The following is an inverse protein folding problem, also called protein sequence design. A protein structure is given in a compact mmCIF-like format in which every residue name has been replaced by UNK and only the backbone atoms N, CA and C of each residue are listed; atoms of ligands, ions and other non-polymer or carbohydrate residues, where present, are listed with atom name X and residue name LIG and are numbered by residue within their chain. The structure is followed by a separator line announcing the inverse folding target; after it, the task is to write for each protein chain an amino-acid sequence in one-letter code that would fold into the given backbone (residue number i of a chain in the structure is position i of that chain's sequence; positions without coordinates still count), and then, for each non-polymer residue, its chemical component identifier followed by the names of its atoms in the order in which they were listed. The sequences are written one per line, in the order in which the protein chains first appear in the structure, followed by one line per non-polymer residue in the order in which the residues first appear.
data_IF_706294567384
#
_entry.id   IF_706294567384
#
_cell.length_a   1.000
_cell.length_b   1.000
_cell.length_c   1.000
_cell.angle_alpha   90.00
_cell.angle_beta   90.00
_cell.angle_gamma   90.00
#
_symmetry.space_group_name_H-M   'P 1'
#
loop_
_entity.id
_entity.type
_entity.pdbx_description
1 polymer ?
#
# COMPACT_ATOMS: atom_id res chain seq x y z
N UNK A 1 -53.67 1.83 55.65
CA UNK A 1 -55.04 3.16 55.39
C UNK A 1 -55.77 2.81 56.12
N UNK A 2 -56.75 1.67 55.47
CA UNK A 2 -57.96 0.21 56.15
C UNK A 2 -57.74 0.34 57.98
N UNK A 3 -56.67 0.03 57.78
CA UNK A 3 -56.64 -0.67 59.67
C UNK A 3 -56.11 0.51 60.54
N UNK A 4 -55.82 1.67 60.31
CA UNK A 4 -55.80 2.96 61.55
C UNK A 4 -57.19 3.62 61.58
N UNK A 5 -57.65 3.69 60.61
CA UNK A 5 -59.36 4.32 60.57
C UNK A 5 -60.11 3.15 61.38
N UNK A 6 -60.21 2.13 61.63
CA UNK A 6 -61.16 1.12 62.53
C UNK A 6 -60.45 1.30 63.89
N UNK A 7 -59.29 1.25 63.72
CA UNK A 7 -58.50 1.95 65.67
C UNK A 7 -58.66 2.81 66.38
N UNK A 8 -59.32 3.99 65.26
CA UNK A 8 -59.63 5.07 65.84
C UNK A 8 -61.23 5.26 66.34
N UNK A 9 -61.82 4.67 65.52
CA UNK A 9 -63.50 4.93 65.40
C UNK A 9 -63.91 3.54 66.60
N UNK A 10 -62.64 2.70 67.31
CA UNK A 10 -63.02 2.04 68.32
C UNK A 10 -62.86 2.34 69.66
N UNK A 11 -61.62 3.43 69.64
CA UNK A 11 -61.27 4.50 71.01
C UNK A 11 -62.41 5.20 71.43
N UNK A 12 -62.55 6.05 69.81
CA UNK A 12 -63.71 7.35 70.50
C UNK A 12 -64.84 6.39 71.11
N UNK A 13 -65.59 5.57 70.37
CA UNK A 13 -66.77 4.85 71.21
C UNK A 13 -66.35 4.62 72.53
N UNK A 14 -65.27 4.25 73.35
CA UNK A 14 -65.40 3.99 74.78
C UNK A 14 -65.09 5.37 75.47
N UNK A 15 -64.50 5.75 75.17
CA UNK A 15 -63.88 7.21 75.45
C UNK A 15 -65.21 8.30 75.57
N UNK A 16 -66.33 8.17 75.11
CA UNK A 16 -67.43 8.62 74.67
C UNK A 16 -68.74 8.12 76.09
N UNK A 17 -68.27 7.03 76.26
CA UNK A 17 -69.29 5.92 77.26
C UNK A 17 -68.85 6.07 78.62
N UNK A 18 -67.20 6.63 78.66
CA UNK A 18 -66.93 6.91 79.85
C UNK A 18 -66.87 8.59 80.73
N UNK A 19 -67.32 9.14 79.85
CA UNK A 19 -67.25 10.53 80.12
C UNK A 19 -69.14 10.89 80.44
N UNK A 20 -69.92 10.10 80.05
CA UNK A 20 -71.65 9.83 80.03
C UNK A 20 -72.09 9.48 81.52
N UNK A 21 -70.92 9.02 81.92
CA UNK A 21 -71.45 8.36 83.29
C UNK A 21 -70.65 9.26 84.74
N UNK A 22 -69.93 9.80 84.74
CA UNK A 22 -69.71 10.79 85.75
C UNK A 22 -69.23 12.30 85.29
N UNK A 23 -69.98 13.08 84.31
CA UNK A 23 -69.93 14.89 84.10
C UNK A 23 -71.41 15.06 84.28
N UNK A 24 -71.59 16.64 84.51
CA UNK A 24 -72.70 17.02 84.35
C UNK A 24 -72.84 17.25 82.35
N UNK A 25 -74.42 17.25 82.37
CA UNK A 25 -74.18 17.46 80.81
C UNK A 25 -73.51 18.50 79.69
N UNK A 26 -73.54 19.20 80.91
CA UNK A 26 -72.55 20.72 80.28
C UNK A 26 -70.89 20.78 80.22
N UNK A 27 -70.37 20.11 81.32
CA UNK A 27 -69.19 19.73 81.09
C UNK A 27 -68.96 18.39 80.17
N UNK A 28 -69.85 17.61 79.84
CA UNK A 28 -69.92 16.63 78.37
C UNK A 28 -69.40 17.10 77.81
N UNK A 29 -70.42 18.20 77.15
CA UNK A 29 -70.86 18.46 75.91
C UNK A 29 -69.62 19.48 75.75
N UNK A 30 -69.08 20.34 76.17
CA UNK A 30 -67.91 21.05 76.38
C UNK A 30 -67.06 20.29 75.94
N UNK A 31 -66.38 19.05 76.77
CA UNK A 31 -65.58 18.21 76.35
C UNK A 31 -65.14 17.28 74.93
N UNK A 32 -66.55 17.31 74.65
CA UNK A 32 -66.96 16.71 73.36
C UNK A 32 -66.67 17.69 72.36
N UNK A 33 -66.83 18.65 72.51
CA UNK A 33 -66.65 19.61 71.19
C UNK A 33 -64.99 20.12 71.11
N UNK A 34 -64.28 20.65 71.99
CA UNK A 34 -62.84 20.41 72.06
C UNK A 34 -62.38 18.87 71.71
N UNK A 35 -62.47 17.89 72.30
CA UNK A 35 -62.33 16.45 71.46
C UNK A 35 -62.53 16.45 69.93
N UNK A 36 -63.48 16.98 69.38
CA UNK A 36 -64.11 16.59 68.14
C UNK A 36 -63.01 17.62 67.41
N UNK A 37 -62.66 19.36 67.94
CA UNK A 37 -61.88 19.99 67.29
C UNK A 37 -60.89 19.83 67.46
N UNK A 38 -59.94 19.05 68.35
CA UNK A 38 -58.34 18.67 68.04
C UNK A 38 -58.82 17.41 66.96
N UNK A 39 -59.03 16.48 66.81
CA UNK A 39 -59.59 15.54 65.93
C UNK A 39 -59.52 16.02 64.44
N UNK A 40 -60.34 17.02 64.26
CA UNK A 40 -60.22 17.92 62.90
C UNK A 40 -59.20 18.39 63.16
N UNK A 41 -58.31 19.22 63.54
CA UNK A 41 -57.05 19.74 62.98
C UNK A 41 -56.27 18.73 63.14
N UNK A 42 -55.86 17.87 63.56
CA UNK A 42 -55.17 16.79 63.78
C UNK A 42 -55.61 16.02 62.41
N UNK A 43 -56.58 15.35 61.92
CA UNK A 43 -57.17 15.05 60.30
C UNK A 43 -56.33 16.40 59.31
N UNK A 44 -56.78 17.33 58.95
CA UNK A 44 -56.24 18.53 58.15
C UNK A 44 -54.81 18.43 58.67
N UNK A 45 -54.20 18.43 59.71
CA UNK A 45 -53.01 18.10 59.85
C UNK A 45 -51.92 17.07 59.27
N UNK A 46 -52.60 15.73 58.93
CA UNK A 46 -52.40 14.98 58.57
C UNK A 46 -52.26 14.88 57.02
N UNK A 47 -53.48 15.13 56.10
CA UNK A 47 -53.81 15.64 54.92
C UNK A 47 -52.99 16.14 54.33
N UNK A 48 -52.72 17.71 54.68
CA UNK A 48 -51.47 18.33 54.11
C UNK A 48 -50.20 17.85 54.96
N UNK A 49 -49.98 17.46 55.58
CA UNK A 49 -48.60 16.26 55.64
C UNK A 49 -48.42 15.66 54.67
N UNK A 50 -49.40 14.73 54.30
CA UNK A 50 -49.43 13.49 53.28
C UNK A 50 -48.96 14.47 51.98
N UNK A 51 -50.14 15.65 51.69
CA UNK A 51 -49.87 16.56 50.10
C UNK A 51 -48.59 16.99 50.22
N UNK A 52 -48.24 17.49 51.34
CA UNK A 52 -46.64 18.31 51.12
C UNK A 52 -45.63 16.84 50.59
N UNK A 53 -45.49 15.87 51.40
CA UNK A 53 -45.14 14.67 50.82
C UNK A 53 -44.99 14.14 49.42
N UNK A 54 -46.49 14.04 49.51
CA UNK A 54 -46.23 13.93 47.86
C UNK A 54 -45.56 14.74 47.11
N UNK A 55 -45.73 15.97 47.24
CA UNK A 55 -45.36 16.99 46.23
C UNK A 55 -43.85 16.88 46.41
N UNK A 56 -43.38 17.13 47.35
CA UNK A 56 -41.71 17.07 47.44
C UNK A 56 -41.28 15.80 46.74
N UNK A 57 -41.86 14.23 46.91
CA UNK A 57 -41.64 13.64 45.98
C UNK A 57 -41.55 13.43 44.77
N UNK A 58 -42.51 14.34 44.11
CA UNK A 58 -42.66 14.62 42.56
C UNK A 58 -41.75 15.10 42.17
N UNK A 59 -41.48 16.67 43.04
CA UNK A 59 -40.34 17.36 42.50
C UNK A 59 -39.00 16.73 42.54
N UNK A 60 -38.77 16.17 43.50
CA UNK A 60 -37.84 15.52 43.16
C UNK A 60 -37.30 14.29 41.62
N UNK A 61 -38.40 13.48 41.59
CA UNK A 61 -39.00 13.13 40.45
C UNK A 61 -38.43 13.75 39.34
N UNK A 62 -38.80 15.18 39.40
CA UNK A 62 -39.21 16.07 38.02
C UNK A 62 -37.23 16.30 37.93
N UNK A 63 -36.87 16.91 38.97
CA UNK A 63 -35.38 17.34 38.64
C UNK A 63 -34.61 16.21 38.42
N UNK A 64 -34.74 15.31 38.69
CA UNK A 64 -33.72 13.97 38.08
C UNK A 64 -34.24 13.73 36.80
N UNK A 65 -35.55 13.68 36.56
CA UNK A 65 -35.79 13.31 34.72
C UNK A 65 -35.27 14.44 34.06
N UNK A 66 -35.20 15.91 34.93
CA UNK A 66 -34.84 16.97 33.85
C UNK A 66 -32.93 17.12 33.85
N UNK A 67 -32.40 16.41 34.43
CA UNK A 67 -31.16 15.90 35.04
C UNK A 67 -30.59 15.05 33.90
N UNK A 68 -31.45 13.89 33.48
CA UNK A 68 -31.18 12.84 32.89
C UNK A 68 -31.26 12.95 31.59
N UNK A 69 -32.50 14.22 30.99
CA UNK A 69 -32.62 14.73 29.65
C UNK A 69 -31.22 15.30 29.43
N UNK A 70 -30.80 15.78 29.95
CA UNK A 70 -29.43 16.90 29.39
C UNK A 70 -28.47 16.14 29.69
N UNK A 71 -28.45 15.48 30.05
CA UNK A 71 -27.44 14.25 30.34
C UNK A 71 -26.68 13.18 28.69
N UNK A 72 -28.40 12.87 28.94
CA UNK A 72 -28.59 12.24 27.36
C UNK A 72 -28.51 13.11 25.90
N UNK A 73 -28.78 14.33 26.09
CA UNK A 73 -28.83 15.56 25.32
C UNK A 73 -27.04 15.59 25.15
N UNK A 74 -26.67 15.20 25.82
CA UNK A 74 -24.99 15.73 25.99
C UNK A 74 -24.84 14.26 25.70
N UNK A 75 -24.88 13.00 25.56
CA UNK A 75 -24.36 12.06 25.03
C UNK A 75 -24.98 11.93 23.22
N UNK A 76 -25.54 12.33 23.06
CA UNK A 76 -25.87 12.46 21.61
C UNK A 76 -25.35 13.66 20.95
N UNK A 77 -24.91 14.46 21.23
CA UNK A 77 -24.12 15.64 20.59
C UNK A 77 -22.80 14.91 20.71
N UNK A 78 -22.14 14.46 21.58
CA UNK A 78 -20.62 13.51 21.47
C UNK A 78 -20.74 12.48 20.42
N UNK A 79 -21.96 11.47 20.58
CA UNK A 79 -21.70 10.25 19.36
C UNK A 79 -22.28 10.99 18.08
N UNK A 80 -22.62 12.71 17.84
CA UNK A 80 -22.66 13.26 16.33
C UNK A 80 -21.63 13.93 16.06
N UNK A 81 -20.98 14.64 17.21
CA UNK A 81 -19.38 14.93 16.68
C UNK A 81 -18.63 13.25 15.95
N UNK A 82 -19.04 12.94 16.97
CA UNK A 82 -18.08 11.01 16.60
C UNK A 82 -18.03 10.59 15.22
N UNK A 83 -19.20 11.20 14.81
CA UNK A 83 -20.24 9.92 13.78
C UNK A 83 -19.54 10.77 12.65
N UNK A 84 -19.28 12.25 12.96
CA UNK A 84 -18.91 13.32 11.85
C UNK A 84 -17.61 13.15 11.70
N UNK A 85 -16.29 13.28 12.74
CA UNK A 85 -15.40 12.99 12.72
C UNK A 85 -15.07 11.69 12.13
N UNK A 86 -16.12 10.40 12.09
CA UNK A 86 -15.28 9.31 11.49
C UNK A 86 -15.63 9.42 10.27
N UNK A 87 -16.67 9.66 9.53
CA UNK A 87 -17.15 10.34 8.05
C UNK A 87 -15.95 10.72 7.60
N UNK A 88 -15.34 11.81 7.93
CA UNK A 88 -14.04 12.46 7.44
C UNK A 88 -13.21 11.82 7.41
N UNK A 89 -12.80 11.00 8.25
CA UNK A 89 -11.37 10.38 8.28
C UNK A 89 -11.76 9.21 7.46
N UNK A 90 -13.07 8.58 6.95
CA UNK A 90 -13.32 7.59 5.76
C UNK A 90 -13.10 8.22 4.49
N UNK A 91 -13.07 9.62 4.71
CA UNK A 91 -13.59 10.11 2.87
C UNK A 91 -11.69 10.51 2.85
N UNK A 92 -11.18 10.86 3.81
CA UNK A 92 -9.61 10.90 3.35
C UNK A 92 -9.20 9.36 3.68
N UNK A 93 -9.07 8.82 4.08
CA UNK A 93 -8.73 7.38 3.81
C UNK A 93 -9.03 7.06 2.50
N UNK A 94 -10.12 7.25 2.02
CA UNK A 94 -10.86 6.78 0.48
C UNK A 94 -9.58 7.50 -0.72
N UNK A 95 -9.46 8.87 -0.10
CA UNK A 95 -8.31 9.22 -0.83
C UNK A 95 -7.02 8.82 -1.20
N UNK A 96 -6.49 8.38 0.22
CA UNK A 96 -5.06 7.98 0.32
C UNK A 96 -5.17 6.31 -0.41
N UNK A 97 -6.37 5.59 -0.50
CA UNK A 97 -6.23 4.57 -0.88
C UNK A 97 -6.40 4.59 -2.99
N UNK A 98 -6.58 5.84 -3.46
CA UNK A 98 -6.75 6.03 -4.48
C UNK A 98 -5.46 6.51 -5.39
N UNK A 99 -5.21 7.22 -4.30
CA UNK A 99 -3.50 7.71 -4.59
C UNK A 99 -2.19 6.81 -4.23
N UNK A 100 -2.60 5.90 -3.54
CA UNK A 100 -1.71 4.53 -3.65
C UNK A 100 -2.06 3.60 -4.75
N UNK A 101 -3.21 3.29 -5.42
CA UNK A 101 -3.46 2.68 -6.34
C UNK A 101 -2.88 2.88 -7.52
N UNK A 102 -2.62 4.35 -7.87
CA UNK A 102 -2.28 5.27 -9.08
C UNK A 102 -0.54 4.87 -9.06
N UNK A 103 -0.17 4.72 -7.53
CA UNK A 103 1.50 4.65 -7.24
C UNK A 103 1.76 3.12 -7.59
N UNK A 104 0.95 2.15 -7.30
CA UNK A 104 0.87 0.88 -7.49
C UNK A 104 0.90 0.84 -9.13
N UNK A 105 0.17 1.47 -9.54
CA UNK A 105 0.23 0.78 -11.12
C UNK A 105 1.25 1.45 -11.67
N UNK A 106 1.65 2.53 -11.37
CA UNK A 106 3.03 3.17 -11.89
C UNK A 106 4.23 2.27 -11.69
N UNK A 107 4.06 1.92 -10.48
CA UNK A 107 5.45 1.00 -9.88
C UNK A 107 5.13 -0.46 -10.81
N UNK A 108 4.05 -0.93 -11.19
CA UNK A 108 3.96 -2.27 -11.97
C UNK A 108 4.28 -2.18 -13.31
N UNK A 109 4.08 -0.93 -13.50
CA UNK A 109 4.38 -0.44 -15.49
C UNK A 109 5.79 -0.56 -15.25
N UNK A 110 6.56 -0.19 -14.15
CA UNK A 110 8.07 0.26 -14.56
C UNK A 110 8.75 -0.98 -14.32
N UNK A 111 7.94 -1.58 -13.17
CA UNK A 111 8.50 -2.83 -13.11
C UNK A 111 8.55 -4.09 -14.55
N UNK A 112 7.68 -3.91 -15.13
CA UNK A 112 7.45 -4.04 -16.66
C UNK A 112 8.40 -4.05 -17.27
N UNK A 113 8.35 -2.64 -17.84
CA UNK A 113 10.09 -2.33 -18.27
C UNK A 113 11.24 -2.61 -17.95
N UNK A 114 11.33 -2.68 -17.08
CA UNK A 114 12.64 -3.04 -16.34
C UNK A 114 12.60 -4.74 -16.54
N UNK A 115 11.62 -5.21 -16.24
CA UNK A 115 11.62 -7.15 -16.33
C UNK A 115 11.78 -7.22 -18.10
N UNK A 116 10.91 -6.24 -19.04
CA UNK A 116 11.58 -6.80 -20.35
C UNK A 116 13.04 -6.33 -20.69
N UNK A 117 13.63 -4.82 -20.00
CA UNK A 117 14.89 -4.72 -20.41
C UNK A 117 16.14 -5.46 -19.59
N UNK A 118 15.46 -6.29 -18.98
CA UNK A 118 16.27 -7.38 -18.32
C UNK A 118 16.47 -8.25 -19.19
N UNK A 119 15.30 -9.34 -19.79
CA UNK A 119 15.25 -9.77 -20.66
C UNK A 119 16.05 -9.62 -21.95
N UNK A 120 15.95 -8.47 -22.57
CA UNK A 120 16.27 -7.89 -23.92
C UNK A 120 18.16 -7.86 -23.60
N UNK A 121 18.85 -7.78 -22.64
CA UNK A 121 20.02 -7.69 -21.79
C UNK A 121 20.45 -8.94 -22.22
N UNK A 122 19.86 -9.94 -21.88
CA UNK A 122 19.91 -11.28 -21.30
C UNK A 122 20.51 -12.06 -22.76
N UNK A 123 19.50 -11.23 -24.00
CA UNK A 123 19.28 -12.00 -25.25
C UNK A 123 20.68 -11.64 -26.08
N UNK A 124 20.47 -10.41 -25.51
CA UNK A 124 22.06 -9.05 -25.85
C UNK A 124 23.49 -9.93 -25.94
N UNK A 125 23.63 -10.40 -23.96
CA UNK A 125 24.57 -11.38 -23.56
C UNK A 125 24.82 -12.35 -24.43
N UNK A 126 23.80 -13.24 -24.29
CA UNK A 126 23.75 -14.40 -24.89
C UNK A 126 24.30 -14.27 -26.71
N UNK A 127 23.65 -13.21 -27.25
CA UNK A 127 24.77 -12.93 -28.47
C UNK A 127 26.38 -12.58 -28.85
N UNK A 128 26.25 -11.64 -27.64
CA UNK A 128 28.12 -11.68 -27.01
C UNK A 128 28.92 -12.51 -26.89
N UNK A 129 28.39 -13.46 -26.43
CA UNK A 129 29.17 -14.44 -25.87
C UNK A 129 29.18 -15.63 -27.42
N UNK A 130 28.28 -15.83 -27.73
CA UNK A 130 28.04 -16.37 -29.13
C UNK A 130 29.31 -16.16 -30.02
N UNK A 131 29.27 -14.49 -30.08
CA UNK A 131 30.10 -14.15 -31.14
C UNK A 131 31.46 -14.20 -30.72
N UNK A 132 31.80 -13.66 -29.20
CA UNK A 132 33.14 -13.91 -29.20
C UNK A 132 33.74 -15.57 -28.46
N UNK A 133 32.65 -16.76 -28.95
CA UNK A 133 33.02 -17.75 -28.61
C UNK A 133 33.59 -18.27 -30.21
N UNK A 134 32.38 -17.40 -31.71
CA UNK A 134 33.16 -17.28 -32.75
C UNK A 134 34.86 -17.05 -33.46
N UNK A 135 34.66 -15.96 -32.39
CA UNK A 135 36.49 -15.04 -32.97
C UNK A 135 37.51 -16.28 -31.82
N UNK A 136 36.82 -16.24 -30.66
CA UNK A 136 38.01 -17.22 -30.26
C UNK A 136 38.38 -19.03 -30.91
N UNK A 137 37.55 -19.03 -31.48
CA UNK A 137 37.33 -20.55 -32.32
C UNK A 137 38.34 -20.30 -33.71
N UNK A 138 37.85 -19.06 -34.15
CA UNK A 138 38.34 -18.41 -35.63
C UNK A 138 39.67 -17.97 -35.07
N UNK A 139 40.55 -17.38 -34.17
CA UNK A 139 41.85 -17.25 -33.78
C UNK A 139 42.46 -18.59 -33.26
N UNK A 140 42.00 -19.57 -32.66
CA UNK A 140 42.66 -20.71 -32.71
C UNK A 140 43.09 -21.38 -33.43
N UNK A 141 42.00 -21.71 -34.49
CA UNK A 141 42.01 -22.09 -35.40
C UNK A 141 42.85 -22.22 -36.67
N UNK A 142 42.76 -20.62 -36.33
CA UNK A 142 43.29 -19.83 -37.64
C UNK A 142 45.09 -19.87 -37.29
N UNK A 143 45.55 -19.25 -36.02
CA UNK A 143 46.75 -19.52 -35.27
C UNK A 143 47.47 -20.66 -35.29
N UNK A 144 46.82 -21.59 -35.71
CA UNK A 144 47.41 -23.25 -35.50
C UNK A 144 47.35 -23.90 -37.29
N UNK A 145 46.48 -23.04 -37.96
CA UNK A 145 47.06 -22.64 -39.37
C UNK A 145 48.25 -22.60 -39.43
N UNK A 146 48.37 -21.45 -39.33
CA UNK A 146 49.00 -20.21 -39.62
C UNK A 146 50.32 -20.77 -39.07
N UNK A 147 50.64 -21.49 -38.29
CA UNK A 147 51.93 -22.10 -37.44
C UNK A 147 52.21 -22.94 -38.16
N UNK A 148 51.55 -23.78 -38.59
CA UNK A 148 52.51 -25.26 -39.24
C UNK A 148 52.74 -24.08 -41.02
N UNK A 149 51.93 -23.41 -41.72
CA UNK A 149 52.67 -22.59 -42.55
C UNK A 149 54.10 -22.08 -42.41
N UNK A 150 53.88 -21.61 -41.28
CA UNK A 150 55.36 -20.99 -40.93
C UNK A 150 56.74 -22.20 -40.63
N UNK A 151 56.14 -23.47 -40.21
CA UNK A 151 57.40 -24.69 -40.16
C UNK A 151 57.48 -25.24 -41.45
N UNK A 152 56.80 -24.94 -42.44
CA UNK A 152 57.22 -25.56 -43.85
C UNK A 152 57.98 -24.07 -44.58
N UNK A 153 58.17 -23.25 -44.28
CA UNK A 153 59.23 -22.34 -45.30
C UNK A 153 61.02 -22.87 -45.00
N UNK A 154 61.28 -23.13 -46.04
CA UNK A 154 62.66 -23.90 -46.46
C UNK A 154 63.57 -22.27 -46.66
N UNK A 155 64.63 -22.37 -46.87
CA UNK A 155 65.97 -20.97 -46.79
C UNK A 155 65.32 -20.38 -48.58
N UNK A 156 64.46 -21.26 -49.00
CA UNK A 156 64.73 -20.72 -51.03
C UNK A 156 63.02 -19.53 -50.90
N UNK A 157 63.66 -18.62 -51.61
CA UNK A 157 62.85 -17.44 -51.82
C UNK A 157 61.23 -17.84 -52.14
N UNK A 158 61.30 -19.10 -53.30
CA UNK A 158 59.73 -19.38 -53.96
C UNK A 158 59.13 -20.04 -52.61
N UNK A 159 59.85 -20.67 -51.27
CA UNK A 159 58.96 -21.27 -50.17
C UNK A 159 58.44 -20.11 -49.57
N UNK A 160 59.06 -18.97 -49.33
CA UNK A 160 58.59 -17.72 -48.73
C UNK A 160 57.33 -17.03 -49.23
N UNK A 161 57.34 -17.04 -50.59
CA UNK A 161 56.39 -16.54 -51.41
C UNK A 161 55.22 -17.44 -51.48
N UNK A 162 55.08 -18.92 -51.42
CA UNK A 162 54.28 -19.81 -51.76
C UNK A 162 53.24 -19.39 -49.92
N UNK A 163 53.94 -19.29 -48.94
CA UNK A 163 53.49 -18.86 -47.96
C UNK A 163 52.93 -17.56 -47.25
N UNK A 164 53.30 -16.65 -48.22
CA UNK A 164 52.66 -15.28 -48.39
C UNK A 164 51.58 -15.50 -48.88
N UNK A 165 51.71 -16.22 -50.07
CA UNK A 165 49.90 -16.17 -51.15
C UNK A 165 49.04 -16.85 -50.14
N UNK A 166 49.37 -18.10 -49.05
CA UNK A 166 48.37 -18.62 -48.30
C UNK A 166 48.10 -17.69 -47.40
N UNK A 167 49.07 -16.95 -46.70
CA UNK A 167 48.78 -16.01 -45.63
C UNK A 167 47.81 -15.32 -46.34
N UNK A 168 47.95 -14.44 -47.18
CA UNK A 168 47.24 -13.40 -47.79
C UNK A 168 45.75 -13.88 -47.86
N UNK A 169 45.15 -15.28 -48.81
CA UNK A 169 44.25 -15.84 -48.95
C UNK A 169 43.32 -16.02 -47.40
N UNK A 170 44.58 -16.61 -46.30
CA UNK A 170 43.57 -16.51 -45.10
C UNK A 170 43.37 -15.33 -44.68
N UNK A 171 44.45 -14.38 -44.58
CA UNK A 171 44.00 -12.71 -44.01
C UNK A 171 42.43 -12.48 -44.58
N UNK A 172 42.41 -12.53 -46.05
CA UNK A 172 41.35 -12.23 -46.28
C UNK A 172 39.72 -13.05 -46.36
N UNK A 173 40.06 -14.30 -45.85
CA UNK A 173 38.89 -14.82 -45.68
C UNK A 173 38.77 -14.63 -43.78
N UNK A 174 39.16 -14.28 -43.45
CA UNK A 174 39.36 -13.57 -41.82
C UNK A 174 38.77 -12.38 -41.59
N UNK A 175 39.20 -11.93 -42.42
CA UNK A 175 38.92 -9.88 -42.73
C UNK A 175 37.08 -10.40 -42.79
N UNK A 176 37.41 -11.05 -43.96
CA UNK A 176 35.33 -11.28 -44.07
C UNK A 176 34.31 -11.93 -43.04
N UNK A 177 35.06 -12.93 -42.35
CA UNK A 177 34.12 -13.38 -40.92
C UNK A 177 34.65 -12.39 -40.13
N UNK A 178 35.56 -11.63 -39.71
CA UNK A 178 35.31 -10.70 -38.77
C UNK A 178 34.53 -9.14 -39.25
N UNK A 179 34.22 -8.86 -40.55
CA UNK A 179 33.53 -8.03 -41.10
C UNK A 179 31.39 -8.81 -40.63
N UNK A 180 31.91 -9.87 -41.29
CA UNK A 180 30.48 -10.26 -40.98
C UNK A 180 29.91 -10.36 -39.36
N UNK A 181 30.86 -10.39 -38.66
CA UNK A 181 30.54 -10.38 -37.22
C UNK A 181 30.00 -8.80 -36.46
N UNK A 182 30.73 -8.20 -37.17
CA UNK A 182 30.41 -6.83 -36.70
C UNK A 182 29.29 -6.48 -37.21
N UNK A 183 28.83 -6.74 -38.68
CA UNK A 183 27.87 -6.87 -39.07
C UNK A 183 26.02 -7.43 -38.53
N UNK A 184 26.69 -8.53 -37.88
CA UNK A 184 25.78 -8.97 -37.06
C UNK A 184 25.56 -8.32 -35.73
N UNK A 185 26.50 -8.08 -35.35
CA UNK A 185 26.40 -7.15 -33.43
C UNK A 185 25.47 -6.34 -33.76
N UNK A 186 25.79 -5.75 -35.28
CA UNK A 186 25.26 -4.42 -35.03
C UNK A 186 23.70 -4.48 -35.32
N UNK A 187 23.36 -5.31 -36.35
CA UNK A 187 21.96 -5.95 -36.68
C UNK A 187 21.39 -6.20 -35.43
N UNK A 188 22.01 -7.00 -34.33
CA UNK A 188 21.51 -6.84 -32.87
C UNK A 188 20.95 -6.52 -32.10
N UNK A 189 22.22 -5.09 -32.26
CA UNK A 189 21.73 -4.23 -31.28
C UNK A 189 20.75 -2.80 -31.70
N UNK A 190 20.03 -3.41 -32.89
CA UNK A 190 18.79 -2.28 -33.49
C UNK A 190 19.77 -1.04 -33.88
N UNK A 191 21.69 -0.75 -34.12
CA UNK A 191 21.77 0.19 -34.93
C UNK A 191 21.89 -0.03 -36.29
N UNK A 192 20.23 1.04 -36.84
CA UNK A 192 20.48 1.11 -38.16
C UNK A 192 21.26 2.17 -38.75
N UNK A 193 22.25 1.51 -39.67
CA UNK A 193 23.45 2.52 -40.21
C UNK A 193 22.44 3.61 -40.47
N UNK A 194 22.92 4.88 -39.38
CA UNK A 194 22.29 6.37 -39.62
C UNK A 194 23.67 6.86 -39.30
N UNK A 195 24.33 7.41 -40.65
CA UNK A 195 25.10 8.68 -40.90
C UNK A 195 26.34 8.34 -40.76
N UNK A 196 27.75 7.24 -40.22
CA UNK A 196 28.85 7.51 -40.38
C UNK A 196 29.69 6.60 -41.89
N UNK A 197 29.10 6.60 -42.80
CA UNK A 197 29.20 5.59 -43.56
C UNK A 197 30.67 5.75 -44.29
N UNK A 198 31.33 7.45 -44.14
CA UNK A 198 32.52 7.32 -45.08
C UNK A 198 33.88 6.97 -44.34
N UNK A 199 33.93 6.52 -43.19
CA UNK A 199 35.19 6.50 -42.51
C UNK A 199 35.38 4.69 -42.82
N UNK A 200 34.12 4.03 -42.35
CA UNK A 200 34.06 2.44 -42.22
C UNK A 200 34.57 2.16 -43.98
N UNK A 201 33.70 2.87 -45.19
CA UNK A 201 34.18 2.45 -46.35
C UNK A 201 35.66 2.69 -46.37
N UNK A 202 36.15 3.84 -46.30
CA UNK A 202 37.48 4.04 -46.23
C UNK A 202 38.69 2.86 -45.60
N UNK A 203 38.07 2.78 -44.32
CA UNK A 203 38.98 1.65 -43.56
C UNK A 203 38.54 0.22 -44.62
N UNK A 204 37.28 -0.63 -45.01
CA UNK A 204 37.62 -1.77 -45.67
C UNK A 204 38.21 -1.63 -46.79
N UNK A 205 38.28 -0.32 -47.13
CA UNK A 205 38.98 -0.15 -48.57
C UNK A 205 40.85 -0.33 -48.87
N UNK A 206 41.50 0.62 -47.67
CA UNK A 206 42.55 -0.14 -46.97
C UNK A 206 42.94 -1.00 -46.78
N UNK A 207 41.98 -1.94 -45.86
CA UNK A 207 42.35 -3.24 -45.35
C UNK A 207 42.69 -4.41 -46.68
N UNK A 208 41.14 -3.82 -48.15
CA UNK A 208 41.45 -4.71 -48.80
C UNK A 208 42.41 -4.36 -49.97
N UNK A 209 43.08 -2.79 -50.29
CA UNK A 209 44.40 -2.75 -50.30
C UNK A 209 45.56 -3.58 -49.86
N UNK A 210 45.59 -3.44 -49.18
CA UNK A 210 46.89 -3.81 -48.13
C UNK A 210 47.13 -5.31 -48.59
N UNK A 211 45.96 -5.88 -48.28
CA UNK A 211 45.69 -7.57 -48.48
C UNK A 211 46.16 -8.08 -50.22
N UNK A 212 45.81 -7.47 -51.22
CA UNK A 212 45.80 -7.52 -52.37
C UNK A 212 47.33 -7.00 -52.55
N UNK A 213 47.81 -6.40 -52.24
CA UNK A 213 49.74 -5.67 -52.41
C UNK A 213 50.35 -7.13 -51.40
N UNK A 214 49.85 -7.40 -50.55
CA UNK A 214 50.75 -8.68 -49.87
C UNK A 214 50.71 -10.13 -50.79
N UNK A 215 49.24 -9.92 -51.60
CA UNK A 215 49.41 -11.06 -52.40
C UNK A 215 49.39 -10.89 -53.90
N UNK A 216 50.19 -9.55 -54.29
CA UNK A 216 51.03 -9.53 -54.99
C UNK A 216 52.62 -9.91 -55.10
N UNK A 217 52.65 -9.16 -53.75
CA UNK A 217 54.39 -9.19 -53.63
C UNK A 217 54.62 -10.62 -53.34
N UNK A 218 53.42 -11.70 -52.66
CA UNK A 218 53.85 -13.58 -53.06
C UNK A 218 53.94 -13.80 -53.95
N UNK A 219 52.89 -13.60 -55.25
CA UNK A 219 53.29 -14.14 -56.22
C UNK A 219 54.62 -13.86 -57.31
N UNK A 220 54.98 -12.62 -56.69
CA UNK A 220 56.04 -12.12 -57.71
C UNK A 220 57.64 -12.82 -57.06
N UNK A 221 57.73 -12.73 -55.77
CA UNK A 221 58.43 -13.70 -54.71
C UNK A 221 58.30 -15.38 -55.39
N UNK A 222 57.49 -15.78 -55.59
CA UNK A 222 57.07 -17.52 -55.83
C UNK A 222 57.53 -17.43 -57.61
N UNK A 223 57.34 -16.53 -58.28
CA UNK A 223 58.09 -16.31 -59.69
C UNK A 223 59.27 -16.27 -60.18
N UNK A 224 59.79 -15.68 -59.11
CA UNK A 224 61.71 -15.19 -58.73
C UNK A 224 62.33 -16.18 -58.11
#
# INVERSE_FOLDING_TARGET
MYSIVASDLYWSSNLVSYFYIHDSKDTFKQKMIFINNNYQELYYALVICSTILYSANAKEMIDHLDTNEVELSKKYKKLEKKQSSLSENIDDQKKIIESQKEIINKQKNSLNKTTTKIDNIYSEFVAILGIFTAITFAIFGGMNLLTDLFKNIGSTPASLGQTLILAAIFGLIMWGIIELLFYWISKIKGITDSTKDKNKKYFNWIAMSVLTVILILGILLFIK
#
